data_IF_124376064085
#
_entry.id   IF_124376064085
#
_cell.length_a   1.000
_cell.length_b   1.000
_cell.length_c   1.000
_cell.angle_alpha   90.00
_cell.angle_beta   90.00
_cell.angle_gamma   90.00
#
_symmetry.space_group_name_H-M   'P 1'
#
loop_
_entity.id
_entity.type
_entity.pdbx_description
1 polymer ?
#
# COMPACT_ATOMS: atom_id res chain seq x y z
N UNK A 1 23.35 2.49 15.62
CA UNK A 1 22.09 2.35 14.68
C UNK A 1 21.42 3.65 14.61
N UNK A 2 21.13 4.79 13.93
CA UNK A 2 19.70 5.62 14.17
C UNK A 2 18.64 4.77 14.21
N UNK A 3 17.86 4.81 15.22
CA UNK A 3 16.43 4.34 14.85
C UNK A 3 15.70 5.25 14.17
N UNK A 4 15.24 4.48 12.86
CA UNK A 4 14.57 5.26 11.73
C UNK A 4 13.15 5.09 12.43
N UNK A 5 12.12 6.57 12.37
CA UNK A 5 10.54 6.15 12.43
C UNK A 5 9.99 6.02 11.21
N UNK A 6 9.47 5.03 10.62
CA UNK A 6 8.85 4.61 9.33
C UNK A 6 7.26 5.73 9.51
N UNK A 7 7.15 5.85 8.26
CA UNK A 7 5.86 7.21 7.46
C UNK A 7 4.92 6.38 7.99
N UNK A 8 4.91 4.78 8.17
CA UNK A 8 3.42 3.85 9.31
C UNK A 8 3.43 4.46 10.96
N UNK A 9 4.47 4.84 11.27
CA UNK A 9 5.00 5.21 12.74
C UNK A 9 4.28 6.38 12.73
N UNK A 10 5.14 7.85 11.74
CA UNK A 10 4.24 8.53 12.02
C UNK A 10 3.20 9.19 11.96
N UNK A 11 2.67 8.35 10.85
CA UNK A 11 1.03 8.27 10.43
C UNK A 11 -0.06 8.14 11.32
N UNK A 12 0.34 7.08 12.29
CA UNK A 12 -0.39 6.67 13.14
C UNK A 12 -0.46 7.52 14.69
N UNK A 13 0.60 7.80 14.83
CA UNK A 13 1.42 8.93 15.70
C UNK A 13 0.09 10.45 15.67
N UNK A 14 0.57 10.72 14.38
CA UNK A 14 -0.07 12.04 14.38
C UNK A 14 -0.66 11.86 12.43
N UNK A 15 -1.65 11.75 12.75
CA UNK A 15 -2.47 11.18 10.93
C UNK A 15 -2.43 12.89 10.70
N UNK A 16 -1.59 13.13 9.41
CA UNK A 16 -2.07 14.09 8.63
C UNK A 16 -3.62 14.88 8.77
N UNK A 17 -4.49 16.36 8.22
CA UNK A 17 -5.36 16.24 8.59
C UNK A 17 -6.10 15.94 7.19
N UNK A 18 -5.36 15.97 6.19
CA UNK A 18 -6.05 15.07 4.80
C UNK A 18 -6.52 13.33 5.01
N UNK A 19 -5.92 12.66 5.99
CA UNK A 19 -6.24 11.81 5.92
C UNK A 19 -7.43 11.60 7.02
N UNK A 20 -8.01 12.82 7.74
CA UNK A 20 -9.05 13.06 9.01
C UNK A 20 -10.35 12.56 8.10
N UNK A 21 -11.45 12.19 8.43
CA UNK A 21 -12.31 12.26 8.32
C UNK A 21 -12.87 12.09 6.60
N UNK A 22 -11.93 11.07 5.87
CA UNK A 22 -12.10 10.49 4.79
C UNK A 22 -12.28 9.42 4.79
N UNK A 23 -12.81 8.37 3.40
CA UNK A 23 -12.68 6.92 3.33
C UNK A 23 -10.81 6.68 3.21
N UNK A 24 -10.49 5.49 3.72
CA UNK A 24 -8.75 5.33 3.10
C UNK A 24 -8.94 3.99 2.74
N UNK A 25 -8.62 3.94 1.33
CA UNK A 25 -8.01 2.72 0.82
C UNK A 25 -6.33 2.11 1.63
N UNK A 26 -6.19 1.39 1.59
CA UNK A 26 -4.60 1.04 1.83
C UNK A 26 -4.00 -0.09 1.03
N UNK A 27 -3.20 0.22 0.13
CA UNK A 27 -2.06 -0.82 -0.58
C UNK A 27 -1.03 -1.01 0.43
N UNK A 28 -0.75 -2.34 0.75
CA UNK A 28 0.34 -2.95 1.25
C UNK A 28 -0.05 -4.49 1.45
N UNK A 29 1.05 -4.62 2.05
CA UNK A 29 1.11 -6.50 2.18
C UNK A 29 1.93 -7.04 3.32
N UNK A 30 2.18 -8.02 3.83
CA UNK A 30 3.06 -8.48 4.81
C UNK A 30 4.42 -7.54 5.76
N UNK A 31 4.58 -6.43 4.80
CA UNK A 31 5.99 -6.20 5.02
C UNK A 31 5.42 -4.76 5.21
N UNK A 32 3.98 -4.44 5.38
CA UNK A 32 3.20 -3.38 6.24
C UNK A 32 3.16 -3.42 7.75
N UNK A 33 4.41 -3.25 8.48
CA UNK A 33 4.37 -3.24 9.91
C UNK A 33 4.99 -2.10 10.54
N UNK A 34 4.57 -2.55 11.80
CA UNK A 34 5.54 -1.01 12.81
C UNK A 34 6.78 -1.64 13.37
N UNK A 35 7.30 -1.17 14.48
CA UNK A 35 8.64 -1.60 14.90
C UNK A 35 7.93 -3.00 16.16
N UNK A 36 6.90 -3.11 16.02
CA UNK A 36 6.08 -3.98 17.25
C UNK A 36 5.70 -5.11 16.29
N UNK A 37 5.94 -5.27 15.52
CA UNK A 37 5.21 -6.01 13.88
C UNK A 37 3.37 -6.12 14.29
N UNK A 38 3.40 -5.04 14.33
CA UNK A 38 1.73 -4.85 13.98
C UNK A 38 1.25 -4.43 12.60
N UNK A 39 0.60 -5.13 11.61
CA UNK A 39 0.11 -4.79 10.66
C UNK A 39 -0.37 -3.46 10.76
N UNK A 40 -0.05 -2.69 9.67
CA UNK A 40 -0.64 -1.38 9.17
C UNK A 40 -1.90 -1.60 8.70
N UNK A 41 -2.92 -2.75 8.00
CA UNK A 41 -4.14 -2.90 8.26
C UNK A 41 -4.77 -2.74 10.03
N UNK A 42 -4.26 -3.27 10.84
CA UNK A 42 -4.81 -3.15 11.65
C UNK A 42 -4.58 -1.69 12.74
N UNK A 43 -3.49 -1.64 13.00
CA UNK A 43 -3.07 -0.10 12.72
C UNK A 43 -4.00 1.04 12.75
N UNK A 44 -4.24 1.11 11.20
CA UNK A 44 -5.20 2.05 10.73
C UNK A 44 -6.84 1.41 10.89
N UNK A 45 -7.39 0.27 10.74
CA UNK A 45 -8.60 -0.23 11.07
C UNK A 45 -9.11 0.04 12.76
N UNK A 46 -8.29 0.19 13.33
CA UNK A 46 -8.50 0.00 15.16
C UNK A 46 -8.15 1.58 15.54
N UNK A 47 -8.00 2.45 14.67
CA UNK A 47 -7.22 3.62 15.05
C UNK A 47 -8.57 4.84 14.66
N UNK A 48 -8.73 5.44 15.94
CA UNK A 48 -10.35 6.08 16.56
C UNK A 48 -10.72 7.17 14.96
N UNK A 49 -9.46 7.85 14.52
CA UNK A 49 -10.00 8.95 13.99
C UNK A 49 -9.88 8.55 12.35
N UNK A 50 -9.41 7.28 12.15
CA UNK A 50 -9.13 7.10 10.52
C UNK A 50 -10.41 6.46 10.28
N UNK A 51 -10.32 5.60 9.23
CA UNK A 51 -11.77 5.50 8.54
C UNK A 51 -11.24 4.64 7.29
N UNK A 52 -10.77 3.37 7.43
CA UNK A 52 -10.14 1.98 6.53
C UNK A 52 -11.35 1.66 5.88
N UNK A 53 -11.82 1.69 4.90
CA UNK A 53 -12.90 0.90 3.87
C UNK A 53 -12.15 0.17 3.11
N UNK A 54 -11.30 0.24 2.26
CA UNK A 54 -10.95 -1.39 1.47
C UNK A 54 -9.07 -1.61 1.55
N UNK A 55 -8.94 -2.76 1.28
CA UNK A 55 -7.25 -2.88 1.08
C UNK A 55 -7.53 -3.20 -0.17
N UNK A 56 -6.06 -3.09 -0.93
CA UNK A 56 -5.36 -3.35 -2.15
C UNK A 56 -4.18 -3.95 -1.65
N UNK A 57 -4.23 -5.74 -2.23
CA UNK A 57 -3.10 -6.16 -2.32
C UNK A 57 -2.05 -6.51 -3.77
N UNK A 58 -1.15 -6.34 -3.68
CA UNK A 58 -0.28 -6.18 -4.92
C UNK A 58 0.27 -7.76 -4.96
N UNK A 59 1.50 -8.36 -5.60
CA UNK A 59 1.73 -9.93 -5.94
C UNK A 59 1.32 -10.62 -4.54
N UNK A 60 0.96 -11.38 -4.53
CA UNK A 60 0.98 -12.36 -3.00
C UNK A 60 -0.33 -12.12 -2.47
N UNK A 61 -0.59 -10.95 -2.24
CA UNK A 61 -2.02 -10.15 -1.61
C UNK A 61 -1.99 -9.56 -0.35
N UNK A 62 -2.72 -9.09 0.61
CA UNK A 62 -2.73 -8.23 1.20
C UNK A 62 -1.89 -8.93 2.33
N UNK A 63 -2.10 -10.11 2.92
CA UNK A 63 -2.14 -10.74 4.07
C UNK A 63 -0.57 -12.40 3.39
N UNK A 64 -0.59 -12.24 2.57
CA UNK A 64 0.75 -12.76 1.91
C UNK A 64 -0.01 -14.61 1.45
N UNK A 65 -1.37 -14.75 1.64
CA UNK A 65 -2.33 -15.73 1.63
C UNK A 65 -2.07 -16.60 -0.03
N UNK A 66 -1.86 -15.75 -1.28
CA UNK A 66 -1.48 -15.89 -2.21
C UNK A 66 -0.81 -16.54 -2.62
N UNK A 67 -0.34 -18.08 -3.42
CA UNK A 67 0.67 -18.64 -3.79
C UNK A 67 1.15 -17.21 -5.36
N UNK A 68 2.01 -17.62 -5.67
CA UNK A 68 2.75 -17.07 -6.49
C UNK A 68 1.71 -17.32 -7.81
N UNK A 69 1.03 -16.07 -8.84
CA UNK A 69 -0.15 -16.68 -9.62
C UNK A 69 -1.92 -16.92 -9.21
N UNK A 70 -1.73 -16.89 -7.97
CA UNK A 70 -3.36 -17.09 -7.08
C UNK A 70 -3.85 -15.76 -7.76
N UNK A 71 -5.15 -15.47 -7.86
CA UNK A 71 -5.71 -14.24 -7.83
C UNK A 71 -6.97 -14.67 -6.75
N UNK A 72 -6.92 -13.52 -6.34
CA UNK A 72 -8.08 -13.55 -4.83
C UNK A 72 -8.93 -12.30 -5.35
N UNK A 73 -10.10 -12.78 -6.09
CA UNK A 73 -11.27 -12.05 -6.70
C UNK A 73 -12.65 -11.89 -5.48
N UNK A 74 -12.72 -10.89 -4.67
CA UNK A 74 -13.85 -10.31 -4.36
C UNK A 74 -13.61 -11.13 -2.92
N UNK A 75 -12.25 -11.05 -2.36
CA UNK A 75 -12.48 -11.59 -1.11
C UNK A 75 -12.69 -10.42 0.36
N UNK A 76 -12.97 -10.94 1.20
CA UNK A 76 -13.66 -9.73 2.99
C UNK A 76 -12.11 -10.82 3.55
N UNK A 77 -11.32 -9.45 4.07
CA UNK A 77 -10.15 -9.89 5.02
C UNK A 77 -10.86 -10.58 6.49
N UNK A 78 -10.79 -11.95 6.87
CA UNK A 78 -11.62 -12.13 7.82
C UNK A 78 -11.58 -11.36 9.33
N UNK A 79 -10.12 -10.75 9.64
CA UNK A 79 -9.56 -9.82 10.64
C UNK A 79 -10.59 -8.41 10.98
N UNK A 80 -10.23 -7.83 9.69
CA UNK A 80 -10.69 -6.64 9.55
C UNK A 80 -12.09 -6.68 9.23
N UNK A 81 -12.64 -7.32 8.66
CA UNK A 81 -14.11 -7.50 7.43
C UNK A 81 -14.06 -6.86 6.11
N UNK A 82 -12.56 -6.20 5.76
CA UNK A 82 -12.92 -5.21 4.91
C UNK A 82 -12.52 -5.59 3.33
N UNK A 83 -13.01 -5.13 2.41
CA UNK A 83 -13.26 -6.11 1.03
C UNK A 83 -11.47 -5.64 0.69
N UNK A 84 -10.92 -6.86 0.21
CA UNK A 84 -9.84 -7.16 -0.77
C UNK A 84 -9.91 -6.61 -2.35
N UNK A 85 -9.25 -6.26 -2.64
CA UNK A 85 -8.99 -5.92 -4.19
C UNK A 85 -7.44 -6.46 -4.49
N UNK A 86 -7.36 -7.20 -5.76
CA UNK A 86 -6.02 -7.54 -5.52
C UNK A 86 -5.83 -6.66 -7.26
N UNK A 87 -4.39 -6.09 -6.96
CA UNK A 87 -3.40 -5.67 -8.01
C UNK A 87 -2.26 -6.66 -8.75
N UNK A 88 -2.91 -7.69 -9.03
CA UNK A 88 -2.29 -8.64 -9.57
C UNK A 88 -2.84 -9.44 -10.75
N UNK A 89 -2.14 -9.68 -12.11
CA UNK A 89 -2.53 -10.64 -13.09
C UNK A 89 -3.29 -9.49 -13.94
N UNK A 90 -4.76 -10.21 -14.33
CA UNK A 90 -5.58 -9.03 -15.30
C UNK A 90 -5.85 -8.12 -14.53
N UNK A 91 -6.05 -7.49 -13.12
CA UNK A 91 -6.16 -6.10 -12.44
C UNK A 91 -5.04 -5.21 -11.83
N UNK A 92 -3.85 -4.82 -12.73
CA UNK A 92 -3.03 -4.18 -12.42
C UNK A 92 -2.86 -2.68 -11.87
N UNK A 93 -3.70 -2.20 -13.09
CA UNK A 93 -4.30 -0.72 -12.79
C UNK A 93 -5.85 -1.03 -11.87
N UNK A 94 -5.84 -0.58 -10.85
CA UNK A 94 -7.45 -0.50 -9.90
C UNK A 94 -8.27 0.18 -11.10
N UNK A 95 -9.20 0.03 -12.06
CA UNK A 95 -10.71 0.57 -12.19
C UNK A 95 -11.37 1.63 -11.16
N UNK A 96 -12.02 2.19 -11.89
CA UNK A 96 -12.77 3.42 -11.39
C UNK A 96 -13.38 2.77 -9.63
N UNK A 97 -14.40 1.33 -10.12
CA UNK A 97 -15.55 1.05 -9.32
C UNK A 97 -14.56 0.62 -8.16
N UNK A 98 -13.41 -0.06 -8.32
CA UNK A 98 -12.61 -0.70 -6.99
C UNK A 98 -12.24 0.96 -6.12
N UNK A 99 -12.48 2.13 -6.55
CA UNK A 99 -11.85 3.40 -6.19
C UNK A 99 -12.75 4.27 -5.57
N UNK A 100 -13.96 3.49 -5.76
CA UNK A 100 -14.95 4.37 -5.35
C UNK A 100 -16.04 4.27 -3.99
N UNK A 101 -15.00 3.18 -3.42
CA UNK A 101 -15.37 3.12 -1.84
C UNK A 101 -14.41 3.67 -0.78
N UNK A 102 -13.30 4.70 -1.38
CA UNK A 102 -12.23 5.67 -1.29
C UNK A 102 -12.14 7.13 -1.76
N UNK A 103 -11.63 8.21 -0.55
CA UNK A 103 -10.81 9.23 -1.35
C UNK A 103 -9.62 9.18 -1.09
N UNK A 104 -9.13 8.74 -0.14
CA UNK A 104 -7.43 8.73 -0.46
C UNK A 104 -6.73 7.35 -0.47
N UNK A 105 -5.79 6.80 -1.09
CA UNK A 105 -5.08 5.72 -1.21
C UNK A 105 -4.05 5.87 -0.14
N UNK A 106 -3.38 5.12 0.97
CA UNK A 106 -2.82 4.99 1.63
C UNK A 106 -1.69 3.55 1.35
N UNK A 107 -0.59 4.12 1.04
CA UNK A 107 0.48 3.02 0.47
C UNK A 107 1.68 2.77 1.61
N UNK A 108 1.69 1.48 1.69
CA UNK A 108 2.57 0.90 3.28
C UNK A 108 3.26 -0.12 2.59
N UNK A 109 4.48 -0.47 2.09
CA UNK A 109 5.07 -1.68 1.19
C UNK A 109 6.81 -1.29 1.10
N UNK A 110 7.01 -2.15 1.85
CA UNK A 110 8.98 -2.77 1.53
C UNK A 110 9.32 -2.92 0.18
N UNK A 111 10.11 -2.03 -0.55
CA UNK A 111 10.64 -2.36 -1.70
C UNK A 111 11.92 -2.59 -1.44
N UNK A 112 12.58 -3.17 -2.88
CA UNK A 112 14.23 -3.45 -2.41
C UNK A 112 15.13 -2.54 -3.05
N UNK A 113 14.74 -1.60 -3.86
CA UNK A 113 15.72 -0.45 -4.75
C UNK A 113 16.26 -0.76 -5.61
N UNK A 114 15.41 -2.09 -6.35
CA UNK A 114 15.92 -2.31 -7.32
C UNK A 114 14.83 -2.69 -8.41
N UNK A 115 15.05 -2.45 -9.99
CA UNK A 115 13.60 -1.90 -10.63
C UNK A 115 12.94 -3.16 -11.32
N UNK A 116 13.40 -4.49 -11.02
CA UNK A 116 12.60 -5.62 -11.46
C UNK A 116 11.65 -5.85 -10.15
N UNK A 117 11.67 -5.40 -9.36
CA UNK A 117 10.36 -5.75 -8.18
C UNK A 117 9.06 -5.43 -8.76
N UNK A 118 8.25 -5.79 -9.04
CA UNK A 118 6.67 -5.54 -9.38
C UNK A 118 6.05 -4.29 -8.10
N UNK A 119 6.36 -4.19 -7.35
CA UNK A 119 5.77 -2.98 -5.74
C UNK A 119 5.92 -1.76 -6.45
N UNK A 120 6.84 -1.41 -6.48
CA UNK A 120 7.29 0.05 -7.40
C UNK A 120 6.17 0.20 -8.54
N UNK A 121 6.41 -0.54 -9.89
CA UNK A 121 5.69 -0.63 -10.72
C UNK A 121 3.90 -0.68 -10.25
N UNK A 122 3.37 -1.48 -9.19
CA UNK A 122 1.83 -1.29 -8.58
C UNK A 122 1.59 -0.16 -7.94
N UNK A 123 2.61 0.74 -7.44
CA UNK A 123 2.53 1.51 -6.83
C UNK A 123 2.72 3.16 -8.07
N UNK A 124 3.28 2.99 -9.07
CA UNK A 124 2.90 4.09 -9.98
C UNK A 124 1.60 4.09 -10.69
N UNK A 125 1.22 2.58 -11.15
CA UNK A 125 0.11 2.43 -11.43
C UNK A 125 -1.43 2.69 -10.58
N UNK A 126 -0.91 2.41 -9.24
CA UNK A 126 -2.02 3.23 -8.32
C UNK A 126 -1.90 4.58 -8.45
N UNK A 127 -1.19 5.34 -8.94
CA UNK A 127 -0.78 6.79 -8.63
C UNK A 127 -1.36 7.26 -9.82
N UNK A 128 -1.15 6.61 -10.66
CA UNK A 128 -1.81 7.10 -12.44
C UNK A 128 -3.45 6.89 -12.39
N UNK A 129 -4.09 5.63 -11.29
CA UNK A 129 -5.22 6.09 -11.12
C UNK A 129 -6.01 6.23 -10.63
N UNK A 130 -5.28 7.02 -9.54
CA UNK A 130 -5.73 7.86 -8.45
C UNK A 130 -6.04 9.20 -8.90
N UNK A 131 -5.00 9.69 -9.83
CA UNK A 131 -5.14 10.99 -10.39
C UNK A 131 -6.17 11.06 -11.57
N UNK A 132 -6.35 10.36 -12.31
CA UNK A 132 -7.13 9.80 -13.08
C UNK A 132 -8.87 9.98 -12.66
N UNK A 133 -9.06 9.47 -11.35
CA UNK A 133 -9.62 9.75 -10.31
C UNK A 133 -10.47 10.01 -9.27
N UNK A 134 -9.29 11.55 -9.35
CA UNK A 134 -9.55 12.66 -8.69
C UNK A 134 -9.37 12.15 -6.71
N UNK A 135 -8.75 10.81 -6.73
CA UNK A 135 -8.05 10.58 -5.27
C UNK A 135 -6.73 11.09 -5.10
N UNK A 136 -6.84 11.15 -3.48
CA UNK A 136 -5.63 11.61 -2.62
C UNK A 136 -4.70 10.44 -2.93
N UNK A 137 -3.59 10.50 -2.19
CA UNK A 137 -2.08 9.50 -2.28
C UNK A 137 -1.48 9.93 -1.29
N UNK A 138 -1.17 9.07 -0.38
CA UNK A 138 -0.36 9.26 0.52
C UNK A 138 0.53 7.68 0.73
N UNK A 139 2.13 8.18 0.74
CA UNK A 139 2.90 7.42 0.23
C UNK A 139 3.85 7.36 2.11
N UNK A 140 3.27 6.25 2.83
CA UNK A 140 4.07 5.63 4.42
C UNK A 140 5.44 5.66 3.70
N UNK A 141 6.29 6.42 4.03
CA UNK A 141 7.61 5.80 3.23
C UNK A 141 8.49 5.44 4.44
N UNK A 142 9.31 4.23 3.36
CA UNK A 142 10.40 3.35 4.01
C UNK A 142 11.75 3.34 3.64
N UNK A 143 12.41 2.75 4.25
CA UNK A 143 13.94 2.89 3.97
C UNK A 143 13.72 1.78 2.56
N UNK A 144 15.09 2.34 1.79
CA UNK A 144 15.34 1.75 0.63
C UNK A 144 16.89 0.79 1.06
N UNK A 145 16.69 -0.45 1.21
CA UNK A 145 17.20 -1.46 2.26
C UNK A 145 18.91 -1.32 1.58
N UNK A 146 19.45 -0.56 0.03
CA UNK A 146 20.11 -0.95 -0.65
C UNK A 146 20.84 0.18 -0.37
N UNK A 147 20.71 1.08 0.30
CA UNK A 147 20.74 2.30 0.76
C UNK A 147 20.38 3.43 0.06
N UNK A 148 19.95 4.59 -0.38
CA UNK A 148 19.98 6.00 -1.28
C UNK A 148 20.81 6.63 -1.77
N UNK A 149 21.99 5.96 -1.79
CA UNK A 149 23.62 6.21 -2.50
C UNK A 149 24.30 5.61 -3.57
N UNK A 150 23.27 4.31 -3.96
CA UNK A 150 24.04 3.53 -5.04
C UNK A 150 23.01 3.61 -6.24
N UNK A 151 23.30 3.75 -6.90
CA UNK A 151 22.75 3.43 -8.53
C UNK A 151 23.59 3.06 -9.26
N UNK A 152 23.08 1.69 -10.24
CA UNK A 152 23.84 1.06 -10.80
C UNK A 152 22.75 0.76 -12.12
N UNK A 153 23.19 -0.04 -13.26
CA UNK A 153 22.97 -0.40 -14.15
C UNK A 153 22.63 0.68 -15.26
N UNK A 154 22.02 0.26 -16.56
CA UNK A 154 21.63 1.08 -17.30
C UNK A 154 20.42 1.63 -17.19
N UNK A 155 19.38 2.59 -17.68
CA UNK A 155 18.67 3.09 -17.29
C UNK A 155 17.31 1.66 -18.59
N UNK A 156 15.83 1.59 -18.64
CA UNK A 156 15.11 1.34 -19.41
C UNK A 156 15.22 1.58 -20.62
N UNK A 157 15.35 0.99 -21.90
CA UNK A 157 15.14 1.54 -23.00
C UNK A 157 13.61 1.48 -23.20
N UNK A 158 13.41 2.92 -23.96
CA UNK A 158 11.73 3.60 -24.31
C UNK A 158 11.59 3.13 -25.17
#
# INVERSE_FOLDING_TARGET
MTNVVTGLERFVEQPPGEALAVRLGLLTNPSGIDRRMRSSINLLAEHPSLTLTALYGPEHGVRGEAQAGEHIEGAIDPRSGLPIHSLYGATRIPPADMLDGIDTMVIDLQDIGARFTTYISTVAHVIDACAEHGKGVIILDRPNPLTGTRVAGNILDT
#
